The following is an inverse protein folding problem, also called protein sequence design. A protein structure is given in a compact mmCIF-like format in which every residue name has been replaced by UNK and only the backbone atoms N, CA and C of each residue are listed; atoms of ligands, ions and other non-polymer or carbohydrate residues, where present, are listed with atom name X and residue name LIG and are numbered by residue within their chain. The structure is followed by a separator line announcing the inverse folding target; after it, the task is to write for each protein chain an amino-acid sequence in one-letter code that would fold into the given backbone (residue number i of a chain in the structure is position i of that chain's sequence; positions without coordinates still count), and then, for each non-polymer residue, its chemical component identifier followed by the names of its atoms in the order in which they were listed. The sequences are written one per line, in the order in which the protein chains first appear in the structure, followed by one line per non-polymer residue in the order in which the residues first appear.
data_IF_790870677336
#
_entry.id   IF_790870677336
#
_cell.length_a   1.000
_cell.length_b   1.000
_cell.length_c   1.000
_cell.angle_alpha   90.00
_cell.angle_beta   90.00
_cell.angle_gamma   90.00
#
_symmetry.space_group_name_H-M   'P 1'
#
loop_
_entity.id
_entity.type
_entity.pdbx_description
1 polymer ?
#
# COMPACT_ATOMS: atom_id res chain seq x y z
N UNK A 1 -22.24 -70.43 3.59
CA UNK A 1 -21.68 -69.89 2.09
C UNK A 1 -22.03 -68.31 2.51
N UNK A 2 -20.69 -67.50 3.56
CA UNK A 2 -21.22 -66.35 4.06
C UNK A 2 -20.42 -65.47 2.94
N UNK A 3 -21.52 -64.52 2.21
CA UNK A 3 -21.11 -63.11 1.54
C UNK A 3 -20.59 -62.02 2.48
N UNK A 4 -19.37 -61.68 1.86
CA UNK A 4 -18.47 -60.44 2.93
C UNK A 4 -18.72 -59.38 1.50
N UNK A 5 -19.98 -58.30 1.87
CA UNK A 5 -19.96 -57.65 1.28
C UNK A 5 -18.83 -56.33 1.80
N UNK A 6 -18.08 -56.12 0.58
CA UNK A 6 -17.43 -54.93 0.99
C UNK A 6 -17.34 -53.37 0.99
N UNK A 7 -18.17 -52.54 1.78
CA UNK A 7 -18.39 -51.28 1.88
C UNK A 7 -17.05 -50.37 1.32
N UNK A 8 -16.86 -49.71 -0.22
CA UNK A 8 -16.03 -49.30 -0.34
C UNK A 8 -16.29 -47.35 -0.16
N UNK A 9 -15.32 -47.58 1.59
CA UNK A 9 -15.61 -45.82 1.38
C UNK A 9 -15.01 -44.91 0.55
N UNK A 10 -15.45 -44.13 -0.51
CA UNK A 10 -15.04 -43.03 -1.60
C UNK A 10 -14.70 -41.98 -0.62
N UNK A 11 -13.65 -41.35 -0.12
CA UNK A 11 -13.42 -39.86 0.65
C UNK A 11 -13.16 -39.36 -0.71
N UNK A 12 -14.05 -38.40 -0.76
CA UNK A 12 -13.71 -37.09 -1.70
C UNK A 12 -12.95 -35.91 -0.78
N UNK A 13 -11.33 -36.17 -1.33
CA UNK A 13 -10.62 -34.58 -0.85
C UNK A 13 -11.06 -33.49 -1.81
N UNK A 14 -12.02 -32.78 -1.38
CA UNK A 14 -12.19 -31.70 -2.07
C UNK A 14 -11.03 -30.47 -1.87
N UNK A 15 -10.12 -30.38 -2.45
CA UNK A 15 -9.50 -29.21 -2.65
C UNK A 15 -9.98 -28.38 -1.88
N UNK A 16 -9.04 -28.08 -0.42
CA UNK A 16 -9.38 -26.75 -0.04
C UNK A 16 -8.57 -25.28 -0.87
N UNK A 17 -9.55 -25.04 -1.81
CA UNK A 17 -9.09 -23.81 -2.50
C UNK A 17 -8.76 -22.24 -1.32
N UNK A 18 -7.80 -22.41 -0.94
CA UNK A 18 -7.60 -21.10 0.02
C UNK A 18 -8.21 -20.22 -0.86
N UNK A 19 -9.09 -19.46 -0.30
CA UNK A 19 -9.81 -18.16 -0.79
C UNK A 19 -8.58 -17.52 -0.80
N UNK A 20 -7.90 -16.39 -1.85
CA UNK A 20 -6.64 -15.75 -1.53
C UNK A 20 -7.59 -14.80 -1.32
N UNK A 21 -7.35 -14.06 -0.28
CA UNK A 21 -7.68 -12.52 0.14
C UNK A 21 -7.61 -11.73 -0.49
N UNK A 22 -7.55 -10.89 -1.19
CA UNK A 22 -7.64 -9.92 -2.77
C UNK A 22 -7.78 -8.38 -1.67
N UNK A 23 -8.29 -8.20 -0.51
CA UNK A 23 -8.40 -6.72 0.05
C UNK A 23 -7.49 -6.35 1.07
N UNK A 24 -6.74 -5.80 0.86
CA UNK A 24 -5.75 -4.91 1.72
C UNK A 24 -6.48 -4.26 3.18
N UNK A 25 -5.86 -4.93 4.35
CA UNK A 25 -6.41 -4.80 5.94
C UNK A 25 -6.12 -3.43 5.89
N UNK A 26 -7.19 -2.96 6.38
CA UNK A 26 -7.19 -1.55 7.55
C UNK A 26 -6.06 -1.28 8.26
N UNK A 27 -5.31 -0.02 8.28
CA UNK A 27 -4.97 0.37 9.11
C UNK A 27 -5.55 1.67 9.93
N UNK A 28 -4.08 2.32 10.83
CA UNK A 28 -4.54 3.76 11.09
C UNK A 28 -3.80 4.67 10.15
N UNK A 29 -4.26 6.04 10.19
CA UNK A 29 -3.91 6.96 9.80
C UNK A 29 -2.08 7.69 10.62
N UNK A 30 -2.30 6.99 11.70
CA UNK A 30 -1.43 7.57 12.54
C UNK A 30 -1.30 9.24 12.86
N UNK A 31 -0.40 9.25 13.71
CA UNK A 31 -0.22 10.66 14.45
C UNK A 31 0.28 11.62 13.51
N UNK A 32 1.12 11.03 12.53
CA UNK A 32 1.78 12.81 11.35
C UNK A 32 0.72 12.47 10.18
N UNK A 33 -0.37 12.01 10.00
CA UNK A 33 -1.71 12.61 9.08
C UNK A 33 -1.76 14.02 8.92
N UNK A 34 -1.79 15.05 8.34
CA UNK A 34 -1.88 16.18 7.85
C UNK A 34 -3.26 16.05 6.68
N UNK A 35 -4.22 16.58 6.80
CA UNK A 35 -5.13 17.26 6.11
C UNK A 35 -4.35 18.44 5.08
N UNK A 36 -5.16 17.94 4.15
CA UNK A 36 -5.00 18.85 2.87
C UNK A 36 -3.61 19.13 2.35
N UNK A 37 -3.30 17.62 1.83
CA UNK A 37 -1.97 17.47 1.67
C UNK A 37 -2.31 17.66 -0.24
N UNK A 38 -0.88 18.44 -0.98
CA UNK A 38 -1.94 19.10 -2.23
C UNK A 38 -1.32 17.86 -3.30
N UNK A 39 -2.06 18.21 -4.41
CA UNK A 39 -2.12 17.36 -6.00
C UNK A 39 -0.52 16.91 -6.16
N UNK A 40 -0.20 15.62 -6.25
CA UNK A 40 1.42 15.19 -6.51
C UNK A 40 1.21 16.09 -8.47
N UNK A 41 2.45 16.60 -8.77
CA UNK A 41 2.62 16.92 -10.03
C UNK A 41 3.39 15.50 -10.50
N UNK A 42 3.31 15.63 -11.87
CA UNK A 42 4.59 14.97 -12.82
C UNK A 42 4.63 13.35 -11.58
N UNK A 43 4.04 13.07 -11.10
CA UNK A 43 3.68 11.43 -10.66
C UNK A 43 4.87 11.29 -9.28
N UNK A 44 5.59 12.21 -8.85
CA UNK A 44 6.52 12.13 -8.12
C UNK A 44 6.39 13.17 -6.82
N UNK A 45 6.62 12.68 -5.36
CA UNK A 45 6.40 12.96 -4.43
C UNK A 45 7.65 14.16 -3.75
N UNK A 46 7.32 15.76 -3.83
CA UNK A 46 8.07 16.42 -3.30
C UNK A 46 8.67 15.78 -2.02
N UNK A 47 9.93 16.42 -2.00
CA UNK A 47 10.76 17.35 -2.37
C UNK A 47 11.71 16.57 -3.81
N UNK A 48 10.89 15.40 -3.91
CA UNK A 48 11.63 14.28 -4.85
C UNK A 48 12.63 13.33 -4.24
N UNK A 49 13.51 12.96 -5.29
CA UNK A 49 14.15 11.87 -4.79
C UNK A 49 15.62 12.55 -4.98
N UNK A 50 16.40 12.64 -3.74
CA UNK A 50 17.58 13.29 -3.45
C UNK A 50 18.96 12.54 -3.53
N UNK A 51 18.72 11.08 -3.52
CA UNK A 51 19.36 10.02 -3.57
C UNK A 51 18.72 9.17 -4.53
N UNK A 52 19.62 8.53 -5.62
CA UNK A 52 19.28 7.69 -6.42
C UNK A 52 19.52 6.31 -5.90
N UNK A 53 20.34 6.37 -5.32
CA UNK A 53 20.30 4.79 -4.89
C UNK A 53 19.42 4.73 -3.91
N UNK A 54 18.30 5.79 -3.04
CA UNK A 54 16.68 5.30 -2.50
C UNK A 54 15.86 5.87 -3.14
N UNK A 55 15.95 5.96 -4.85
CA UNK A 55 14.61 6.12 -5.26
C UNK A 55 14.06 4.67 -5.94
N UNK A 56 12.21 5.37 -5.44
CA UNK A 56 11.42 4.33 -5.05
C UNK A 56 10.16 4.28 -6.26
N UNK A 57 10.21 3.67 -7.28
CA UNK A 57 8.77 3.86 -7.80
C UNK A 57 8.21 2.71 -7.89
N UNK A 58 6.78 3.18 -6.98
CA UNK A 58 5.26 2.45 -7.04
C UNK A 58 4.52 2.08 -8.15
N UNK A 59 3.86 0.69 -8.19
CA UNK A 59 2.78 0.89 -8.94
C UNK A 59 1.71 0.66 -8.23
N UNK A 60 0.53 1.44 -8.48
CA UNK A 60 -0.69 0.90 -7.74
C UNK A 60 -2.01 0.15 -9.26
N UNK A 61 -2.24 -0.54 -8.18
CA UNK A 61 -3.27 -1.57 -9.17
C UNK A 61 -4.82 -1.38 -8.03
N UNK A 62 -6.05 -1.02 -8.61
CA UNK A 62 -7.16 -1.44 -7.54
C UNK A 62 -7.61 -2.18 -8.45
N UNK A 63 -8.00 -3.12 -7.49
CA UNK A 63 -8.92 -4.33 -7.88
C UNK A 63 -10.06 -4.55 -7.16
N UNK A 64 -11.35 -5.64 -7.65
CA UNK A 64 -12.53 -5.68 -7.23
C UNK A 64 -12.27 -7.37 -7.54
N UNK A 65 -12.90 -7.99 -6.84
CA UNK A 65 -12.80 -9.59 -6.67
C UNK A 65 -11.34 -10.17 -7.32
N UNK A 66 -10.08 -9.19 -7.05
CA UNK A 66 -9.07 -9.96 -7.28
C UNK A 66 -9.03 -9.64 -8.85
N UNK A 67 -9.11 -9.12 -9.10
CA UNK A 67 -9.68 -8.84 -10.68
C UNK A 67 -8.88 -6.75 -10.85
N UNK A 68 -8.26 -6.82 -11.71
CA UNK A 68 -7.59 -5.60 -11.94
C UNK A 68 -8.89 -4.49 -12.63
N UNK A 69 -8.95 -3.51 -11.94
CA UNK A 69 -9.78 -2.58 -12.26
C UNK A 69 -9.53 -1.61 -13.22
N UNK A 70 -10.19 -1.02 -14.23
CA UNK A 70 -9.87 0.13 -15.68
C UNK A 70 -10.45 1.37 -14.35
N UNK A 71 -9.90 1.99 -14.13
CA UNK A 71 -10.44 3.25 -13.98
C UNK A 71 -10.84 4.29 -14.28
N UNK A 72 -10.52 4.37 -15.68
CA UNK A 72 -11.13 5.28 -16.77
C UNK A 72 -12.49 4.81 -17.18
N UNK A 73 -12.94 3.75 -16.78
CA UNK A 73 -14.48 3.29 -17.00
C UNK A 73 -15.25 3.56 -16.17
N UNK A 74 -14.99 4.15 -14.90
CA UNK A 74 -15.44 4.38 -13.78
C UNK A 74 -16.00 5.98 -13.63
N UNK A 75 -17.42 6.05 -12.93
CA UNK A 75 -17.55 7.32 -13.12
C UNK A 75 -17.12 8.12 -12.08
N UNK A 76 -16.44 7.85 -11.34
CA UNK A 76 -15.85 8.52 -9.72
C UNK A 76 -14.21 8.74 -10.70
N UNK A 77 -13.29 9.87 -9.91
CA UNK A 77 -12.08 9.64 -9.93
C UNK A 77 -11.89 8.72 -8.77
N UNK A 78 -10.55 7.96 -8.82
CA UNK A 78 -10.05 7.28 -7.55
C UNK A 78 -8.88 7.99 -7.15
N UNK A 79 -8.75 8.40 -5.71
CA UNK A 79 -7.07 9.04 -5.01
C UNK A 79 -7.02 8.44 -3.94
N UNK A 80 -5.58 8.51 -3.88
CA UNK A 80 -4.69 7.90 -3.22
C UNK A 80 -4.46 9.01 -2.45
N UNK A 81 -3.91 9.17 -1.06
CA UNK A 81 -3.10 10.20 -0.11
C UNK A 81 -2.29 9.37 0.30
N UNK A 82 -0.70 9.94 -0.16
CA UNK A 82 0.49 9.17 0.50
C UNK A 82 1.22 10.25 1.44
N UNK A 83 1.50 9.50 2.52
CA UNK A 83 2.95 10.22 3.53
C UNK A 83 3.36 9.43 4.16
N UNK A 84 4.92 9.91 4.40
CA UNK A 84 6.11 9.02 5.02
C UNK A 84 7.20 10.00 5.19
N UNK A 85 7.97 9.12 6.31
CA UNK A 85 9.01 9.66 6.45
C UNK A 85 10.17 9.92 5.01
N UNK A 86 10.94 10.81 4.91
CA UNK A 86 12.32 10.83 4.80
C UNK A 86 12.99 9.66 4.86
N UNK A 87 14.37 9.44 4.07
CA UNK A 87 15.55 8.95 4.25
C UNK A 87 15.73 8.74 5.72
N UNK A 88 16.07 9.66 6.64
CA UNK A 88 16.65 9.68 7.84
C UNK A 88 15.62 9.11 8.72
N UNK A 89 14.33 9.29 7.98
CA UNK A 89 13.14 8.54 9.42
C UNK A 89 12.68 9.54 9.87
N UNK A 90 12.40 10.87 9.16
CA UNK A 90 12.08 11.90 10.23
C UNK A 90 10.54 12.57 8.57
N UNK A 91 9.31 12.77 9.78
CA UNK A 91 8.16 13.35 9.04
C UNK A 91 8.14 14.97 8.50
N UNK A 92 7.76 15.48 7.78
CA UNK A 92 7.41 16.81 7.52
C UNK A 92 6.86 17.19 8.70
N UNK A 93 6.21 18.67 8.49
CA UNK A 93 5.28 19.29 9.75
C UNK A 93 5.22 18.25 11.08
N UNK A 94 6.48 18.13 11.53
CA UNK A 94 6.71 18.01 13.22
C UNK A 94 6.81 19.33 14.03
N UNK A 95 7.56 19.95 13.57
CA UNK A 95 8.08 21.39 14.13
C UNK A 95 6.60 22.47 13.91
N UNK A 96 5.45 21.98 13.46
CA UNK A 96 3.87 22.74 13.93
C UNK A 96 4.32 23.49 12.71
N UNK A 97 4.80 23.34 11.41
CA UNK A 97 4.65 24.83 10.15
C UNK A 97 3.87 23.90 9.40
N UNK A 98 2.52 24.42 9.05
CA UNK A 98 1.32 23.61 8.71
C UNK A 98 1.51 23.48 7.47
N UNK A 99 2.30 24.39 6.43
CA UNK A 99 2.83 24.57 4.80
C UNK A 99 3.90 23.26 4.39
N UNK A 100 4.52 22.17 5.66
CA UNK A 100 5.38 21.73 4.98
C UNK A 100 4.86 20.50 4.40
N UNK A 101 4.65 19.51 3.66
CA UNK A 101 4.35 18.97 3.14
C UNK A 101 4.71 18.18 2.12
N UNK A 102 6.48 17.99 2.47
CA UNK A 102 7.36 16.93 2.38
C UNK A 102 7.21 15.64 2.38
N UNK A 103 7.13 14.94 1.31
CA UNK A 103 6.83 13.62 1.39
C UNK A 103 5.14 13.54 1.77
N UNK A 104 4.18 14.51 1.22
CA UNK A 104 2.97 14.23 1.46
C UNK A 104 2.21 15.01 0.23
N UNK A 105 1.27 14.05 -0.11
CA UNK A 105 0.62 14.55 -1.35
C UNK A 105 -1.01 13.09 -2.20
N UNK A 106 -1.76 14.16 -2.83
CA UNK A 106 -2.62 13.23 -3.17
C UNK A 106 -2.05 12.99 -4.86
N UNK A 107 -2.39 11.72 -5.27
CA UNK A 107 -2.52 11.18 -6.78
C UNK A 107 -4.09 10.98 -6.96
N UNK A 108 -4.35 10.97 -8.09
CA UNK A 108 -5.45 10.77 -8.87
C UNK A 108 -4.55 9.38 -9.62
N UNK A 109 -5.40 7.96 -9.28
CA UNK A 109 -5.70 7.07 -10.03
C UNK A 109 -6.41 6.95 -11.60
N UNK A 110 -5.32 6.82 -12.56
CA UNK A 110 -5.94 6.24 -13.71
C UNK A 110 -5.82 4.94 -14.51
N UNK A 111 -6.78 4.84 -15.44
CA UNK A 111 -6.21 3.39 -16.65
C UNK A 111 -6.15 2.16 -15.46
N UNK A 112 -5.73 1.32 -15.54
CA UNK A 112 -5.29 0.08 -15.11
C UNK A 112 -3.82 0.02 -13.68
N UNK A 113 -3.43 0.90 -14.08
CA UNK A 113 -2.40 0.77 -13.30
C UNK A 113 -1.44 2.18 -13.18
N UNK A 114 -1.09 2.87 -12.08
CA UNK A 114 -0.48 4.16 -12.00
C UNK A 114 0.74 4.27 -11.45
N UNK A 115 1.49 4.80 -12.22
CA UNK A 115 2.85 4.97 -11.72
C UNK A 115 2.94 6.29 -10.52
N UNK A 116 4.14 6.00 -9.71
CA UNK A 116 4.18 7.21 -8.33
C UNK A 116 5.78 6.95 -8.16
N UNK A 117 6.59 7.81 -8.22
CA UNK A 117 8.26 8.10 -7.70
C UNK A 117 7.93 9.02 -6.41
N UNK A 118 9.08 8.37 -5.80
CA UNK A 118 9.23 9.07 -4.39
C UNK A 118 10.90 8.16 -3.84
N UNK A 119 11.13 8.71 -2.83
CA UNK A 119 12.17 7.81 -2.33
C UNK A 119 12.13 6.61 -1.16
N UNK A 120 12.63 5.49 -1.02
CA UNK A 120 12.63 4.58 0.23
C UNK A 120 12.67 5.00 1.45
N UNK A 121 11.65 5.34 2.34
CA UNK A 121 11.64 5.68 3.83
C UNK A 121 12.82 5.53 4.45
N UNK A 122 13.29 5.62 5.45
CA UNK A 122 14.01 5.85 6.24
C UNK A 122 13.12 4.76 8.00
N UNK A 123 13.97 4.66 8.78
CA UNK A 123 13.07 3.71 10.16
C UNK A 123 13.09 4.60 11.06
N UNK A 124 11.72 5.09 10.86
CA UNK A 124 11.77 5.74 12.35
C UNK A 124 11.38 5.07 13.79
N UNK A 125 11.42 6.24 14.54
CA UNK A 125 12.08 5.32 16.49
C UNK A 125 11.00 3.97 16.54
N UNK A 126 11.77 2.91 15.96
CA UNK A 126 11.42 1.67 16.60
C UNK A 126 9.93 0.81 15.41
N UNK A 127 10.07 1.64 14.91
CA UNK A 127 9.32 1.17 13.24
C UNK A 127 10.17 0.94 11.91
N UNK A 128 9.87 -0.34 11.10
CA UNK A 128 9.74 -0.29 10.25
C UNK A 128 9.55 0.10 9.03
N UNK A 129 10.60 0.34 7.77
CA UNK A 129 10.26 1.78 7.00
C UNK A 129 8.92 1.21 6.24
N UNK A 130 8.10 2.21 6.14
CA UNK A 130 6.76 2.06 5.43
C UNK A 130 6.25 3.49 5.16
N UNK A 131 4.95 3.47 4.27
CA UNK A 131 4.17 4.17 3.57
C UNK A 131 2.89 4.33 3.83
N UNK A 132 2.16 5.33 4.38
CA UNK A 132 1.03 5.50 4.61
C UNK A 132 -0.02 5.80 3.36
N UNK A 133 -1.36 5.08 3.33
CA UNK A 133 -2.31 5.21 2.52
C UNK A 133 -3.39 5.36 2.91
N UNK A 134 -4.21 6.24 2.33
CA UNK A 134 -5.22 6.51 2.64
C UNK A 134 -6.76 6.85 0.45
N UNK A 135 -7.05 5.93 0.37
CA UNK A 135 -7.89 5.70 -0.83
C UNK A 135 -9.12 5.93 -0.50
N UNK A 136 -9.76 6.50 -1.56
CA UNK A 136 -11.21 6.86 -1.36
C UNK A 136 -11.63 7.25 -2.97
N UNK A 137 -12.76 7.10 -3.69
CA UNK A 137 -13.58 7.32 -4.99
C UNK A 137 -14.00 8.99 -4.46
N UNK A 138 -14.12 9.91 -4.89
CA UNK A 138 -14.63 11.29 -4.89
C UNK A 138 -16.03 11.67 -5.59
N UNK A 139 -16.35 10.46 -5.56
CA UNK A 139 -17.99 10.78 -5.93
C UNK A 139 -18.88 11.36 -4.73
N UNK A 140 -20.04 12.31 -4.92
CA UNK A 140 -20.86 13.46 -4.47
C UNK A 140 -21.25 12.69 -2.95
N UNK A 141 -21.94 10.99 -3.27
CA UNK A 141 -22.61 10.61 -2.32
C UNK A 141 -22.10 9.80 -1.10
N UNK A 142 -20.89 8.93 -1.78
CA UNK A 142 -20.24 8.01 -0.82
C UNK A 142 -18.70 7.97 -0.64
N UNK A 143 -18.18 8.18 -0.07
CA UNK A 143 -16.63 7.71 0.59
C UNK A 143 -16.38 6.64 0.74
N UNK A 144 -15.93 5.47 0.11
CA UNK A 144 -15.75 4.04 0.62
C UNK A 144 -13.60 4.62 0.57
N UNK A 145 -13.61 4.36 2.00
CA UNK A 145 -12.15 5.09 2.39
C UNK A 145 -11.21 4.23 3.01
N UNK A 146 -10.15 3.20 2.37
CA UNK A 146 -9.25 2.66 2.76
C UNK A 146 -7.90 3.47 3.58
N UNK A 147 -7.99 3.08 4.77
CA UNK A 147 -6.43 3.80 5.11
C UNK A 147 -5.85 2.20 5.67
N UNK A 148 -4.23 2.50 4.92
CA UNK A 148 -3.35 1.46 5.37
C UNK A 148 -2.33 1.59 4.87
N UNK A 149 -1.08 0.53 5.49
CA UNK A 149 0.43 1.16 5.08
C UNK A 149 0.83 0.41 4.21
N UNK A 150 2.00 0.20 3.73
CA UNK A 150 2.50 -0.62 2.96
C UNK A 150 4.12 -0.45 3.44
N UNK A 151 4.68 -1.80 3.72
CA UNK A 151 6.04 -2.19 4.24
C UNK A 151 6.40 -3.04 2.80
N UNK A 152 8.40 -2.74 3.51
CA UNK A 152 9.14 -3.83 2.62
C UNK A 152 9.39 -4.80 3.28
N UNK A 153 9.34 -5.94 2.34
CA UNK A 153 9.43 -7.16 2.75
C UNK A 153 11.30 -7.33 2.86
N UNK A 154 11.77 -7.67 4.24
CA UNK A 154 12.69 -8.10 4.69
C UNK A 154 13.31 -6.76 5.51
N UNK A 155 12.66 -6.07 5.94
CA UNK A 155 12.70 -4.86 6.93
C UNK A 155 12.70 -5.74 8.19
N UNK A 156 13.73 -5.66 8.97
CA UNK A 156 14.17 -6.37 10.31
C UNK A 156 12.94 -6.08 11.27
N UNK A 157 12.65 -4.61 11.31
CA UNK A 157 11.65 -4.84 12.33
C UNK A 157 10.44 -5.05 12.17
N UNK A 158 9.64 -5.39 11.04
CA UNK A 158 8.92 -5.57 10.99
C UNK A 158 8.31 -6.61 11.72
N UNK A 159 8.93 -7.79 12.61
CA UNK A 159 8.46 -8.86 13.58
C UNK A 159 8.08 -7.99 14.48
N UNK A 160 8.84 -6.96 15.29
CA UNK A 160 8.51 -6.12 16.32
C UNK A 160 7.85 -4.59 15.88
N UNK A 161 6.76 -4.68 15.11
CA UNK A 161 5.98 -3.63 14.39
C UNK A 161 4.66 -3.37 15.62
N UNK A 162 4.95 -3.23 16.82
CA UNK A 162 3.29 -2.64 17.51
C UNK A 162 1.75 -2.32 16.86
N UNK A 163 2.01 -1.55 15.39
CA UNK A 163 1.11 -1.30 14.43
C UNK A 163 0.07 -2.73 14.02
N UNK A 164 0.97 -4.09 14.03
CA UNK A 164 0.82 -5.42 13.98
C UNK A 164 1.01 -5.46 12.17
N UNK A 165 2.31 -5.65 11.50
CA UNK A 165 1.72 -5.72 10.20
C UNK A 165 1.26 -6.89 9.45
N UNK A 166 0.68 -7.07 8.64
CA UNK A 166 0.25 -8.20 8.02
C UNK A 166 0.69 -8.14 6.92
N UNK A 167 1.01 -9.77 6.49
CA UNK A 167 1.92 -9.99 5.34
C UNK A 167 1.36 -9.25 4.18
N UNK A 168 0.01 -9.78 3.74
CA UNK A 168 -0.42 -8.90 2.96
C UNK A 168 -0.25 -6.86 2.17
N UNK A 169 0.52 -6.53 3.60
CA UNK A 169 1.05 -5.23 3.42
C UNK A 169 2.20 -5.20 2.81
N UNK A 170 3.15 -5.99 2.95
CA UNK A 170 4.52 -6.36 2.85
C UNK A 170 4.48 -6.20 1.37
N UNK A 171 5.45 -5.23 0.66
CA UNK A 171 6.03 -5.50 -0.67
C UNK A 171 7.22 -5.83 -0.65
N UNK A 172 7.60 -6.73 -2.17
CA UNK A 172 8.97 -6.85 -2.26
C UNK A 172 9.26 -6.00 -3.31
N UNK A 173 11.06 -5.55 -2.92
CA UNK A 173 11.41 -4.65 -3.37
C UNK A 173 12.43 -5.29 -4.87
N UNK A 174 12.17 -4.67 -5.71
CA UNK A 174 13.02 -5.29 -6.98
C UNK A 174 14.19 -3.82 -7.01
N UNK A 175 15.30 -4.62 -6.57
CA UNK A 175 16.92 -3.88 -7.30
C UNK A 175 16.85 -3.52 -8.57
N UNK A 176 16.71 -2.12 -8.63
CA UNK A 176 17.18 -1.30 -10.31
C UNK A 176 18.16 -1.00 -10.51
N UNK A 177 18.72 -0.32 -11.59
CA UNK A 177 19.98 0.29 -11.73
C UNK A 177 20.59 1.97 -11.29
N UNK A 178 18.85 2.41 -11.22
CA UNK A 178 18.31 3.70 -10.35
C UNK A 178 17.71 3.28 -9.29
N UNK A 179 17.39 2.70 -8.36
CA UNK A 179 16.95 2.40 -7.57
C UNK A 179 16.15 0.95 -6.94
N UNK A 180 15.10 1.56 -6.56
CA UNK A 180 13.91 -0.12 -5.82
C UNK A 180 12.53 0.09 -6.62
N UNK A 181 11.93 -0.80 -7.51
CA UNK A 181 10.69 -0.75 -8.08
C UNK A 181 9.79 -2.04 -7.24
#
# INVERSE_FOLDING_TARGET
MTKWIGCILLVFTTPLIAQVNCVTSPDQLGPYFIENAPMITNDTLAPGVNDTARALQLTFYVSSNCDTVDLDTLASTYMVELWHANALGDYSNVDGNPNDFAYRGKLELSGKSTVFHTELPGIYPNRPSHIHLKSYLTSAWFTDTLVTQVYFEGDSLISFDVANTFPERWIRLDTTANGFT
#
